data_IF_837616952730
#
_entry.id   IF_837616952730
#
_cell.length_a   1.000
_cell.length_b   1.000
_cell.length_c   1.000
_cell.angle_alpha   90.00
_cell.angle_beta   90.00
_cell.angle_gamma   90.00
#
_symmetry.space_group_name_H-M   'P 1'
#
loop_
_entity.id
_entity.type
_entity.pdbx_description
1 polymer ?
#
# COMPACT_ATOMS: atom_id res chain seq x y z
N UNK A 1 23.62 6.24 13.10
CA UNK A 1 22.86 7.34 13.00
C UNK A 1 21.29 6.85 12.52
N UNK A 2 20.38 7.07 12.71
CA UNK A 2 19.08 6.61 12.75
C UNK A 2 19.29 7.09 10.87
N UNK A 3 18.75 5.68 10.51
CA UNK A 3 18.67 4.95 8.77
C UNK A 3 17.09 5.28 8.22
N UNK A 4 16.68 6.27 8.20
CA UNK A 4 14.94 6.46 7.51
C UNK A 4 14.53 5.19 6.67
N UNK A 5 13.39 5.20 6.60
CA UNK A 5 12.81 4.11 5.89
C UNK A 5 13.69 3.80 4.41
N UNK A 6 14.10 2.19 4.08
CA UNK A 6 14.61 1.82 2.95
C UNK A 6 14.65 0.96 2.91
N UNK A 7 15.03 0.27 1.46
CA UNK A 7 14.82 -1.53 1.08
C UNK A 7 15.94 -2.15 1.69
N UNK A 8 15.58 -3.05 2.39
CA UNK A 8 16.42 -3.50 3.55
C UNK A 8 17.34 -4.73 2.37
N UNK A 9 18.47 -4.03 3.04
CA UNK A 9 20.15 -4.61 2.62
C UNK A 9 20.43 -6.59 2.98
N UNK A 10 19.29 -7.04 3.91
CA UNK A 10 19.48 -8.22 4.80
C UNK A 10 18.52 -9.41 4.44
N UNK A 11 17.31 -8.24 3.83
CA UNK A 11 15.64 -9.15 3.70
C UNK A 11 15.19 -8.47 2.41
N UNK A 12 15.80 -8.56 1.08
CA UNK A 12 15.68 -7.58 0.16
C UNK A 12 14.21 -7.64 -0.44
N UNK A 13 13.52 -8.39 0.05
CA UNK A 13 11.71 -8.39 -0.18
C UNK A 13 11.05 -7.36 1.03
N UNK A 14 11.82 -6.67 1.38
CA UNK A 14 11.12 -6.36 2.79
C UNK A 14 11.91 -4.70 2.77
N UNK A 15 11.32 -3.87 3.48
CA UNK A 15 12.08 -2.43 4.10
C UNK A 15 12.23 -2.59 5.56
N UNK A 16 13.40 -1.49 5.72
CA UNK A 16 13.95 -1.67 6.65
C UNK A 16 14.09 0.19 7.19
N UNK A 17 13.29 0.39 8.50
CA UNK A 17 13.28 1.78 9.22
C UNK A 17 13.81 0.92 10.53
N UNK A 18 14.96 2.40 10.44
CA UNK A 18 16.07 2.43 11.72
C UNK A 18 17.01 1.27 11.26
N UNK A 19 17.15 0.83 10.48
CA UNK A 19 18.11 -0.35 10.36
C UNK A 19 17.67 -1.92 10.70
N UNK A 20 16.19 -1.34 11.07
CA UNK A 20 15.60 -2.93 11.53
C UNK A 20 14.72 -3.15 10.33
N UNK A 21 14.67 -4.71 10.06
CA UNK A 21 13.81 -4.54 8.82
C UNK A 21 12.59 -4.74 9.63
N UNK A 22 11.46 -4.78 8.85
CA UNK A 22 10.18 -4.13 8.71
C UNK A 22 8.84 -4.50 7.84
N UNK A 23 7.54 -5.51 8.33
CA UNK A 23 6.60 -5.32 7.61
C UNK A 23 5.74 -4.19 8.13
N UNK A 24 5.58 -3.54 7.13
CA UNK A 24 3.89 -2.29 7.19
C UNK A 24 2.97 -2.50 7.13
N UNK A 25 2.38 -2.18 8.04
CA UNK A 25 0.52 -2.69 7.99
C UNK A 25 0.10 -1.72 8.37
N UNK A 26 -1.48 -1.63 8.00
CA UNK A 26 -2.22 -0.47 7.94
C UNK A 26 -3.77 -0.70 7.16
N UNK A 27 -4.32 0.80 7.16
CA UNK A 27 -5.22 0.87 7.14
C UNK A 27 -6.18 2.38 7.72
N UNK A 28 -6.84 2.87 6.83
CA UNK A 28 -7.49 4.09 7.08
C UNK A 28 -8.36 4.65 6.32
N UNK A 29 -9.45 5.68 6.44
CA UNK A 29 -10.68 5.87 6.27
C UNK A 29 -10.50 6.69 4.91
N UNK A 30 -9.31 7.00 4.66
CA UNK A 30 -9.34 7.75 3.44
C UNK A 30 -8.12 7.92 3.04
N UNK A 31 -7.90 8.39 1.80
CA UNK A 31 -6.67 7.75 0.96
C UNK A 31 -5.93 9.43 1.18
N UNK A 32 -6.36 10.62 1.31
CA UNK A 32 -5.48 11.95 1.76
C UNK A 32 -5.54 12.14 2.79
N UNK A 33 -5.42 11.44 3.99
CA UNK A 33 -5.73 11.72 5.47
C UNK A 33 -5.00 12.96 5.97
N UNK A 34 -3.57 14.02 4.99
CA UNK A 34 -3.50 15.14 5.19
C UNK A 34 -4.21 16.29 5.74
N UNK A 35 -5.36 16.00 4.32
CA UNK A 35 -6.59 16.75 4.39
C UNK A 35 -7.48 16.85 5.99
N UNK A 36 -7.01 16.39 6.43
CA UNK A 36 -8.14 16.29 7.77
C UNK A 36 -7.03 16.91 9.39
N UNK A 37 -8.01 17.86 9.65
CA UNK A 37 -7.86 18.53 10.98
C UNK A 37 -8.16 18.46 12.17
N UNK A 38 -7.73 18.93 12.91
CA UNK A 38 -8.54 18.69 14.44
C UNK A 38 -7.73 17.50 14.94
N UNK A 39 -9.04 16.94 15.60
CA UNK A 39 -8.09 15.45 16.39
C UNK A 39 -8.38 14.13 15.82
N UNK A 40 -9.49 14.64 14.51
CA UNK A 40 -9.73 13.15 13.77
C UNK A 40 -8.57 12.38 13.15
N UNK A 41 -7.15 13.30 12.74
CA UNK A 41 -6.39 12.85 12.32
C UNK A 41 -5.18 11.76 13.38
N UNK A 42 -5.30 12.60 14.28
CA UNK A 42 -4.35 11.88 15.78
C UNK A 42 -5.01 10.65 16.14
N UNK A 43 -6.66 10.84 16.36
CA UNK A 43 -7.49 9.17 16.85
C UNK A 43 -7.41 8.14 16.02
N UNK A 44 -7.39 8.51 14.48
CA UNK A 44 -7.09 7.47 13.16
C UNK A 44 -5.32 6.99 13.44
N UNK A 45 -4.87 7.56 14.19
CA UNK A 45 -2.88 7.11 13.92
C UNK A 45 -3.29 6.51 15.23
N UNK A 46 -3.50 6.65 16.29
CA UNK A 46 -3.64 6.08 17.84
C UNK A 46 -4.14 4.82 17.59
N UNK A 47 -4.96 4.83 17.00
CA UNK A 47 -5.87 3.74 16.83
C UNK A 47 -5.19 2.65 15.74
N UNK A 48 -4.69 3.04 14.70
CA UNK A 48 -3.81 2.78 13.96
C UNK A 48 -1.98 2.02 14.98
N UNK A 49 -1.96 2.93 15.54
CA UNK A 49 -0.81 2.28 16.18
C UNK A 49 -0.74 1.35 17.82
N UNK A 50 -1.99 1.61 17.82
CA UNK A 50 -2.64 0.45 19.09
C UNK A 50 -2.55 -0.22 19.10
N UNK A 51 -3.18 -0.44 17.45
CA UNK A 51 -3.20 -2.23 16.97
C UNK A 51 -1.89 -2.64 16.21
N UNK A 52 -0.90 -1.96 16.45
CA UNK A 52 0.37 -2.39 16.11
C UNK A 52 0.74 -1.94 14.59
N UNK A 53 -0.20 -1.24 13.78
CA UNK A 53 0.19 -0.40 12.65
C UNK A 53 1.60 0.44 12.57
N UNK A 54 1.99 0.20 11.48
CA UNK A 54 3.04 1.34 11.03
C UNK A 54 3.22 1.68 9.71
N UNK A 55 1.72 1.87 8.97
CA UNK A 55 1.88 2.58 7.53
C UNK A 55 0.38 2.95 7.18
N UNK A 56 0.78 4.26 6.61
CA UNK A 56 -0.40 4.76 5.35
C UNK A 56 -0.18 5.71 4.07
N UNK A 57 -1.10 5.61 3.75
CA UNK A 57 -1.08 5.94 2.25
C UNK A 57 -1.74 7.29 2.37
N UNK A 58 -0.87 8.00 1.74
CA UNK A 58 -1.06 9.50 1.54
C UNK A 58 -1.27 10.18 0.04
N UNK A 59 -2.00 10.15 -0.81
CA UNK A 59 -2.71 11.18 -1.88
C UNK A 59 -2.67 12.51 -1.90
N UNK A 60 -1.65 12.91 -2.55
CA UNK A 60 -1.86 14.92 -2.84
C UNK A 60 -2.98 15.43 -3.09
N UNK A 61 -4.32 14.97 -2.94
CA UNK A 61 -5.48 14.87 -3.72
C UNK A 61 -6.64 16.08 -2.64
N UNK A 62 -7.02 16.74 -3.54
CA UNK A 62 -7.83 18.04 -2.80
C UNK A 62 -9.32 17.54 -3.10
N UNK A 63 -9.74 16.30 -3.70
CA UNK A 63 -11.20 16.21 -4.22
C UNK A 63 -12.78 15.98 -3.17
N UNK A 64 -12.24 16.03 -1.97
CA UNK A 64 -13.09 16.27 -0.81
C UNK A 64 -14.07 17.22 -0.69
N UNK A 65 -14.92 17.27 0.13
CA UNK A 65 -16.10 18.50 0.53
C UNK A 65 -15.18 19.27 1.49
N UNK A 66 -14.42 18.98 2.08
CA UNK A 66 -13.45 19.50 3.10
C UNK A 66 -12.28 19.77 3.30
N UNK A 67 -11.93 19.55 1.44
CA UNK A 67 -10.68 19.69 0.88
C UNK A 67 -10.11 20.85 0.62
N UNK A 68 -8.96 21.44 1.01
CA UNK A 68 -8.51 22.84 0.48
C UNK A 68 -7.68 22.17 -0.89
N UNK A 69 -7.63 23.57 -1.85
CA UNK A 69 -7.36 23.25 -2.89
C UNK A 69 -5.58 23.71 -2.38
N UNK A 70 -4.18 23.72 -3.36
CA UNK A 70 -3.21 24.15 -2.77
C UNK A 70 -2.67 25.45 -3.15
N UNK A 71 -3.83 26.16 -4.46
CA UNK A 71 -3.59 27.29 -4.15
C UNK A 71 -4.63 28.45 -3.80
N UNK A 72 -4.47 29.33 -3.79
CA UNK A 72 -5.28 30.32 -3.43
C UNK A 72 -5.88 30.69 -4.36
N UNK A 73 -7.50 30.94 -4.10
CA UNK A 73 -8.63 31.97 -4.33
C UNK A 73 -8.38 33.26 -4.59
N UNK A 74 -8.62 33.73 -6.19
CA UNK A 74 -8.85 35.37 -5.74
C UNK A 74 -10.27 35.72 -5.78
N UNK A 75 -10.41 37.13 -5.61
CA UNK A 75 -11.66 38.11 -5.06
C UNK A 75 -12.41 37.35 -6.26
N UNK A 76 -12.51 36.96 -7.67
CA UNK A 76 -13.37 37.22 -8.51
C UNK A 76 -13.70 35.34 -8.31
N UNK A 77 -13.02 34.21 -7.52
CA UNK A 77 -13.54 32.93 -7.35
C UNK A 77 -12.78 32.49 -8.08
N UNK A 78 -11.38 32.60 -8.80
CA UNK A 78 -10.27 31.87 -10.09
C UNK A 78 -8.93 31.94 -9.18
N UNK A 79 -8.62 30.51 -9.36
CA UNK A 79 -7.76 29.71 -8.74
C UNK A 79 -5.88 30.71 -9.20
N UNK A 80 -4.91 31.33 -8.12
CA UNK A 80 -3.93 31.76 -8.82
C UNK A 80 -2.85 30.18 -8.33
N UNK A 81 -2.04 29.98 -9.39
CA UNK A 81 -1.50 29.20 -9.66
C UNK A 81 0.19 29.34 -9.01
N UNK A 82 0.61 30.55 -8.96
CA UNK A 82 1.33 32.01 -7.91
C UNK A 82 1.42 31.85 -6.59
N UNK A 83 0.24 31.47 -6.04
CA UNK A 83 0.37 31.83 -4.73
C UNK A 83 -0.63 30.48 -4.04
N UNK A 84 0.15 30.04 -3.30
CA UNK A 84 0.18 29.12 -2.19
C UNK A 84 -0.88 29.41 -0.76
N UNK A 85 -1.92 28.37 -1.25
CA UNK A 85 -3.13 28.58 -0.08
C UNK A 85 -2.15 27.93 1.64
N UNK A 86 -1.79 28.15 1.94
CA UNK A 86 -0.89 27.86 3.10
C UNK A 86 -1.96 26.87 4.16
N UNK A 87 -3.23 26.85 3.89
CA UNK A 87 -3.81 26.16 4.57
C UNK A 87 -3.92 24.38 4.25
N UNK A 88 -3.59 24.08 2.83
CA UNK A 88 -3.28 23.09 2.47
C UNK A 88 -1.69 22.66 3.09
N UNK A 89 -0.64 23.25 3.06
CA UNK A 89 0.72 22.83 3.12
C UNK A 89 0.77 23.40 5.04
N UNK A 90 -0.28 23.94 5.77
CA UNK A 90 -0.07 23.88 6.85
C UNK A 90 -0.36 22.01 7.33
N UNK A 91 -1.55 21.47 6.30
CA UNK A 91 -1.90 20.43 6.93
C UNK A 91 -1.21 19.54 6.31
N UNK A 92 -0.46 19.22 5.01
CA UNK A 92 0.69 18.47 5.11
C UNK A 92 1.63 18.40 6.00
N UNK A 93 2.57 19.86 6.69
CA UNK A 93 3.08 19.79 7.42
C UNK A 93 2.92 19.32 8.84
N UNK A 94 1.43 19.51 9.19
CA UNK A 94 1.11 18.08 10.39
C UNK A 94 0.96 17.29 10.69
N UNK A 95 0.09 16.66 9.22
CA UNK A 95 0.32 15.14 9.16
C UNK A 95 1.75 14.48 8.90
N UNK A 96 2.75 15.06 8.49
CA UNK A 96 3.96 14.21 8.92
C UNK A 96 4.65 14.98 9.57
N UNK A 97 4.23 15.85 10.61
CA UNK A 97 5.03 15.90 12.53
C UNK A 97 4.15 14.26 13.19
N UNK A 98 2.71 14.78 13.15
CA UNK A 98 1.94 13.44 13.42
C UNK A 98 1.90 12.18 13.17
N UNK A 99 2.57 11.83 12.08
CA UNK A 99 3.02 10.72 11.88
C UNK A 99 4.66 10.12 11.94
N UNK A 100 5.30 10.99 11.74
CA UNK A 100 6.94 10.85 12.05
C UNK A 100 7.27 10.62 13.80
N UNK A 101 6.17 11.37 14.69
CA UNK A 101 6.25 11.16 16.23
C UNK A 101 5.70 9.85 16.37
N UNK A 102 5.11 9.16 15.87
CA UNK A 102 4.52 7.78 16.01
C UNK A 102 4.99 6.38 15.34
N UNK A 103 6.44 6.96 14.62
CA UNK A 103 7.29 6.35 13.40
C UNK A 103 6.13 5.48 12.42
N UNK A 104 5.10 5.94 11.92
CA UNK A 104 3.62 5.74 11.00
C UNK A 104 4.85 6.33 9.68
N UNK A 105 4.89 5.08 8.90
CA UNK A 105 5.53 5.32 7.42
C UNK A 105 4.68 5.75 6.68
N UNK A 106 5.08 6.78 5.60
CA UNK A 106 4.14 7.19 4.71
C UNK A 106 4.17 6.58 3.40
N UNK A 107 3.28 6.32 2.77
CA UNK A 107 3.46 6.25 1.30
C UNK A 107 2.46 7.28 0.81
N UNK A 108 3.59 8.30 0.08
CA UNK A 108 2.87 9.57 0.01
C UNK A 108 2.61 9.54 -1.71
N UNK A 109 1.78 9.38 -2.47
CA UNK A 109 1.59 9.46 -4.15
C UNK A 109 0.85 10.95 -4.51
N UNK A 110 2.05 10.98 -5.18
CA UNK A 110 2.26 12.64 -5.97
C UNK A 110 0.57 12.95 -7.01
N UNK A 111 -0.08 11.62 -7.72
CA UNK A 111 -0.62 12.06 -8.61
C UNK A 111 -1.66 11.33 -8.86
N UNK A 112 -3.00 11.73 -8.90
CA UNK A 112 -4.14 10.42 -8.49
C UNK A 112 -5.04 11.08 -10.08
N UNK A 113 -5.07 10.22 -10.75
CA UNK A 113 -6.07 10.53 -12.42
C UNK A 113 -7.75 10.67 -11.75
N UNK A 114 -8.24 10.43 -10.58
CA UNK A 114 -9.66 10.15 -10.04
C UNK A 114 -9.94 11.71 -9.53
N UNK A 115 -8.72 12.82 -9.44
CA UNK A 115 -8.47 14.52 -9.54
C UNK A 115 -9.61 15.12 -10.46
N UNK A 116 -8.95 14.39 -11.98
CA UNK A 116 -8.87 15.23 -12.82
C UNK A 116 -10.17 14.57 -13.76
N UNK A 117 -10.97 14.09 -13.13
CA UNK A 117 -11.91 13.57 -14.39
C UNK A 117 -14.04 14.12 -13.59
N UNK A 118 -14.34 14.47 -15.05
CA UNK A 118 -16.14 14.82 -14.94
C UNK A 118 -15.98 15.95 -13.80
N UNK A 119 -16.95 16.06 -13.28
CA UNK A 119 -17.42 16.92 -12.04
C UNK A 119 -16.14 17.29 -11.63
N UNK A 120 -15.14 16.77 -11.41
CA UNK A 120 -14.30 17.56 -10.08
C UNK A 120 -13.10 18.23 -11.14
N UNK A 121 -13.51 17.84 -12.77
CA UNK A 121 -12.21 18.62 -13.34
C UNK A 121 -13.05 20.31 -13.33
N UNK A 122 -14.78 20.20 -13.59
CA UNK A 122 -15.20 21.52 -14.18
C UNK A 122 -14.64 22.29 -12.82
N UNK A 123 -14.32 22.01 -11.56
CA UNK A 123 -13.95 22.99 -10.26
C UNK A 123 -12.79 23.13 -10.08
N UNK A 124 -11.77 22.38 -10.65
CA UNK A 124 -10.24 21.96 -10.24
C UNK A 124 -9.50 23.31 -10.67
N UNK A 125 -8.70 23.80 -9.69
CA UNK A 125 -7.52 25.02 -10.31
C UNK A 125 -6.87 24.58 -10.87
N UNK A 126 -6.49 23.47 -11.47
CA UNK A 126 -6.15 22.91 -12.72
C UNK A 126 -6.57 23.23 -14.41
N UNK A 127 -7.87 23.72 -14.01
CA UNK A 127 -8.91 23.91 -15.14
C UNK A 127 -8.69 25.64 -15.76
N UNK A 128 -8.11 25.72 -16.90
CA UNK A 128 -8.09 26.99 -17.32
C UNK A 128 -9.40 27.62 -17.13
N UNK A 129 -10.49 27.19 -17.29
CA UNK A 129 -11.71 28.06 -16.64
C UNK A 129 -12.39 28.31 -15.40
N UNK A 130 -11.04 28.14 -14.07
CA UNK A 130 -11.08 28.64 -13.06
C UNK A 130 -9.82 28.91 -12.53
N UNK A 131 -8.91 29.27 -13.87
CA UNK A 131 -7.61 29.55 -13.11
C UNK A 131 -6.85 30.84 -14.22
N UNK A 132 -6.60 31.45 -13.42
CA UNK A 132 -6.61 32.79 -13.98
C UNK A 132 -4.98 33.00 -14.33
N UNK A 133 -3.59 32.10 -14.41
CA UNK A 133 -2.43 32.32 -13.98
C UNK A 133 -2.01 31.02 -15.87
N UNK A 134 -2.96 30.17 -15.65
CA UNK A 134 -2.59 29.66 -17.24
C UNK A 134 -3.11 30.23 -18.04
N UNK A 135 -2.55 30.30 -19.49
CA UNK A 135 -3.04 30.24 -20.89
C UNK A 135 -4.82 29.36 -20.80
N UNK A 136 -5.20 30.27 -21.53
CA UNK A 136 -7.02 29.56 -21.66
C UNK A 136 -7.14 28.51 -22.43
N UNK A 137 -5.69 28.06 -23.38
CA UNK A 137 -6.32 27.17 -24.24
C UNK A 137 -4.20 26.15 -23.64
N UNK A 138 -4.38 26.57 -22.60
CA UNK A 138 -3.01 25.77 -21.89
C UNK A 138 -3.72 24.17 -21.93
N UNK A 139 -4.89 24.09 -21.53
CA UNK A 139 -5.69 22.67 -21.17
C UNK A 139 -6.56 23.11 -21.48
N UNK A 140 -7.94 21.74 -21.88
CA UNK A 140 -9.12 22.12 -22.40
C UNK A 140 -9.91 22.10 -21.15
N UNK A 141 -11.39 22.59 -20.93
CA UNK A 141 -12.04 23.06 -19.93
C UNK A 141 -12.94 22.20 -19.76
N UNK A 142 -13.30 21.56 -21.35
CA UNK A 142 -13.88 20.29 -20.24
C UNK A 142 -13.52 18.81 -20.14
N UNK A 143 -12.73 18.56 -19.75
CA UNK A 143 -11.56 17.55 -19.59
C UNK A 143 -11.15 16.65 -20.57
N UNK A 144 -11.04 15.65 -20.13
CA UNK A 144 -10.81 14.12 -20.62
C UNK A 144 -11.58 13.25 -19.81
N UNK A 145 -11.94 11.79 -21.23
CA UNK A 145 -12.36 10.40 -20.02
C UNK A 145 -10.75 9.58 -19.89
N UNK A 146 -10.78 9.75 -18.41
CA UNK A 146 -9.61 8.91 -18.36
C UNK A 146 -9.60 7.02 -18.89
N UNK A 147 -10.58 7.09 -19.12
CA UNK A 147 -11.08 5.54 -19.78
C UNK A 147 -10.52 5.74 -21.49
N UNK A 148 -10.87 6.58 -21.76
CA UNK A 148 -10.73 6.28 -23.62
C UNK A 148 -9.44 7.46 -24.03
N UNK A 149 -9.36 8.38 -23.52
CA UNK A 149 -8.17 9.30 -24.58
C UNK A 149 -7.17 10.36 -23.43
N UNK A 150 -7.04 9.44 -22.23
CA UNK A 150 -5.70 10.18 -21.23
C UNK A 150 -5.78 11.54 -21.34
N UNK A 151 -5.96 11.74 -20.18
CA UNK A 151 -6.99 13.25 -20.09
C UNK A 151 -5.03 13.90 -19.76
N UNK A 152 -5.50 15.41 -20.54
CA UNK A 152 -4.93 15.93 -21.66
C UNK A 152 -3.25 16.38 -20.51
N UNK A 153 -4.20 16.40 -18.52
CA UNK A 153 -2.96 16.63 -17.73
C UNK A 153 -2.31 15.98 -16.91
N UNK A 154 -2.12 14.59 -17.97
CA UNK A 154 -1.43 13.67 -17.54
C UNK A 154 -0.14 13.23 -18.91
N UNK A 155 -0.26 14.73 -20.13
CA UNK A 155 0.14 14.31 -20.93
C UNK A 155 1.37 15.46 -21.71
N UNK A 156 1.18 16.33 -20.61
CA UNK A 156 2.14 17.33 -20.69
C UNK A 156 3.89 16.90 -20.81
N UNK A 157 4.16 16.17 -20.15
CA UNK A 157 5.51 15.61 -20.81
C UNK A 157 5.63 14.88 -22.12
N UNK A 158 4.82 14.48 -22.56
CA UNK A 158 4.54 13.56 -23.88
C UNK A 158 4.74 14.74 -25.14
N UNK A 159 3.47 15.83 -24.72
CA UNK A 159 3.09 17.06 -25.33
C UNK A 159 3.92 18.02 -25.67
N UNK A 160 5.23 18.08 -25.02
CA UNK A 160 5.98 19.39 -24.89
C UNK A 160 4.93 20.59 -24.05
N UNK A 161 3.93 20.28 -23.43
CA UNK A 161 3.52 21.56 -22.51
C UNK A 161 4.25 22.18 -21.63
N UNK A 162 5.36 22.71 -22.32
CA UNK A 162 5.85 23.53 -20.55
C UNK A 162 5.20 24.18 -20.07
N UNK A 163 4.19 25.34 -20.24
CA UNK A 163 4.02 26.21 -19.68
C UNK A 163 2.62 25.31 -18.59
N UNK A 164 2.42 24.36 -18.73
CA UNK A 164 1.50 23.22 -18.14
C UNK A 164 2.44 22.72 -16.40
N UNK A 165 3.67 22.06 -17.19
CA UNK A 165 4.68 21.31 -16.73
C UNK A 165 5.07 22.04 -15.86
N UNK A 166 5.59 23.40 -16.02
CA UNK A 166 6.33 24.36 -14.98
C UNK A 166 5.88 24.25 -13.85
N UNK A 167 4.57 24.75 -13.93
CA UNK A 167 3.34 24.82 -12.41
C UNK A 167 3.40 23.02 -12.05
N UNK A 168 3.47 22.45 -12.39
CA UNK A 168 3.10 20.80 -11.78
C UNK A 168 4.32 20.41 -11.46
N UNK A 169 5.53 20.86 -12.27
CA UNK A 169 7.21 21.37 -11.26
C UNK A 169 7.01 21.80 -9.91
N UNK A 170 6.83 23.48 -10.01
CA UNK A 170 6.53 23.72 -8.71
C UNK A 170 5.54 23.60 -7.99
N UNK A 171 4.65 22.55 -7.87
CA UNK A 171 3.81 22.15 -6.87
C UNK A 171 4.08 21.27 -6.27
N UNK A 172 5.24 20.08 -7.09
CA UNK A 172 6.09 18.83 -6.99
C UNK A 172 7.51 19.58 -5.90
N UNK A 173 7.78 20.16 -6.53
CA UNK A 173 8.82 20.78 -5.46
C UNK A 173 8.65 21.72 -3.90
N UNK A 174 6.95 21.90 -4.03
CA UNK A 174 7.03 22.63 -2.41
C UNK A 174 6.78 21.07 -1.69
N UNK A 175 6.04 20.28 -2.82
CA UNK A 175 5.31 19.22 -1.49
C UNK A 175 6.63 18.53 -1.05
N UNK A 176 7.91 18.07 -2.19
CA UNK A 176 9.34 18.10 -1.55
C UNK A 176 10.60 18.37 -0.74
N UNK A 177 9.87 20.19 -0.54
CA UNK A 177 10.22 21.00 0.32
C UNK A 177 9.93 20.71 1.47
N UNK A 178 8.70 20.01 2.02
CA UNK A 178 8.14 19.34 3.37
C UNK A 178 8.51 17.85 3.72
N UNK A 179 8.23 17.11 2.06
CA UNK A 179 8.16 15.32 2.75
C UNK A 179 10.18 14.71 2.74
N UNK A 180 10.64 15.70 1.82
CA UNK A 180 12.34 15.35 2.01
C UNK A 180 12.98 15.70 3.17
N UNK A 181 12.17 16.87 4.13
CA UNK A 181 12.65 16.56 5.90
C UNK A 181 12.49 15.28 6.39
N UNK A 182 11.69 14.53 6.28
CA UNK A 182 11.29 13.23 7.03
C UNK A 182 11.89 11.79 6.19
N UNK A 183 12.36 11.26 7.17
CA UNK A 183 12.96 10.08 6.74
C UNK A 183 12.28 8.96 6.75
N UNK A 184 10.98 8.75 6.88
CA UNK A 184 9.70 8.15 6.97
C UNK A 184 8.73 8.34 5.86
N UNK A 185 9.11 8.89 4.77
CA UNK A 185 8.46 8.75 2.95
C UNK A 185 9.10 7.81 2.37
N UNK A 186 8.18 7.39 1.69
CA UNK A 186 8.01 6.27 0.28
C UNK A 186 7.20 6.69 -0.80
N UNK A 187 7.93 6.96 -1.98
CA UNK A 187 6.87 7.71 -2.97
C UNK A 187 6.25 6.71 -3.67
N UNK A 188 4.88 7.57 -4.32
CA UNK A 188 4.19 6.47 -5.89
C UNK A 188 4.28 7.80 -6.56
N UNK A 189 4.58 7.78 -7.96
CA UNK A 189 4.68 8.90 -8.81
C UNK A 189 3.15 8.99 -9.24
N UNK A 190 2.21 7.92 -9.42
CA UNK A 190 0.87 7.72 -9.73
C UNK A 190 0.01 6.58 -9.22
N UNK A 191 -1.15 7.16 -9.14
CA UNK A 191 -2.13 6.24 -8.78
C UNK A 191 -3.03 5.71 -9.66
N UNK A 192 -3.09 4.32 -9.63
CA UNK A 192 -3.94 3.24 -11.03
C UNK A 192 -3.93 3.81 -12.11
N UNK A 193 -2.61 4.36 -12.54
CA UNK A 193 -2.60 5.11 -14.14
C UNK A 193 -2.49 4.39 -14.77
N UNK A 194 -3.26 5.69 -16.05
CA UNK A 194 -2.95 5.42 -17.49
C UNK A 194 -2.21 5.95 -18.14
N UNK A 195 -1.44 7.45 -17.67
CA UNK A 195 -0.40 8.37 -17.85
C UNK A 195 0.48 8.09 -19.05
N UNK A 196 0.86 6.88 -19.10
CA UNK A 196 1.86 6.28 -19.82
C UNK A 196 3.30 6.47 -19.28
N UNK A 197 4.30 5.77 -19.98
CA UNK A 197 5.47 5.70 -19.35
C UNK A 197 6.23 7.11 -19.15
N UNK A 198 6.45 8.18 -20.39
CA UNK A 198 7.04 9.34 -20.08
C UNK A 198 6.72 9.77 -18.71
N UNK A 199 5.49 10.40 -18.36
CA UNK A 199 4.92 10.77 -17.04
C UNK A 199 4.95 10.13 -15.96
N UNK A 200 4.88 8.73 -16.27
CA UNK A 200 5.46 8.14 -14.87
C UNK A 200 6.86 8.07 -14.45
N UNK A 201 8.02 8.24 -15.72
CA UNK A 201 9.08 8.23 -15.70
C UNK A 201 10.00 9.59 -14.90
N UNK A 202 9.34 10.72 -15.99
CA UNK A 202 9.69 11.53 -15.61
C UNK A 202 8.63 12.54 -13.93
N UNK A 203 7.87 11.83 -13.49
CA UNK A 203 7.99 12.69 -11.98
C UNK A 203 8.43 11.50 -10.87
N UNK A 204 8.67 10.24 -11.06
CA UNK A 204 9.69 9.57 -10.56
C UNK A 204 11.59 9.62 -10.49
N UNK A 205 12.17 10.07 -11.86
CA UNK A 205 13.15 10.72 -11.88
C UNK A 205 13.24 12.51 -11.27
N UNK A 206 12.32 12.63 -11.29
CA UNK A 206 12.04 14.15 -11.04
C UNK A 206 12.56 14.22 -9.22
N UNK A 207 11.38 13.79 -8.62
CA UNK A 207 12.00 12.76 -6.86
C UNK A 207 13.12 12.29 -6.86
N UNK A 208 13.64 11.45 -7.57
CA UNK A 208 14.93 10.79 -7.29
C UNK A 208 16.34 12.03 -7.52
N UNK A 209 15.72 13.09 -8.74
CA UNK A 209 17.31 14.23 -8.56
C UNK A 209 16.44 15.50 -7.91
N UNK A 210 15.91 15.69 -7.15
CA UNK A 210 15.47 16.48 -6.18
C UNK A 210 15.91 15.66 -4.98
N UNK A 211 15.51 14.64 -4.22
CA UNK A 211 16.16 14.06 -3.59
C UNK A 211 17.62 14.51 -3.20
N UNK A 212 17.99 13.83 -4.19
CA UNK A 212 20.15 13.54 -4.68
C UNK A 212 20.23 15.22 -4.26
N UNK A 213 19.46 15.98 -4.69
CA UNK A 213 20.18 17.67 -4.97
C UNK A 213 19.97 18.09 -3.48
N UNK A 214 19.13 17.54 -2.49
CA UNK A 214 19.01 17.79 -0.53
C UNK A 214 19.96 16.63 -0.11
N UNK A 215 20.54 15.74 -0.72
CA UNK A 215 21.65 14.50 -0.25
C UNK A 215 21.21 13.76 0.13
N UNK A 216 19.76 13.62 0.20
CA UNK A 216 18.80 12.25 0.72
C UNK A 216 18.75 11.38 -0.46
N UNK A 217 18.66 10.35 0.36
CA UNK A 217 17.43 8.81 -0.82
C UNK A 217 16.84 8.33 0.00
N UNK A 218 15.71 8.44 -1.16
CA UNK A 218 14.33 7.35 -1.36
C UNK A 218 13.99 7.24 -2.38
N UNK A 219 13.17 6.06 -1.80
CA UNK A 219 12.65 4.79 -2.38
C UNK A 219 11.23 5.25 -3.76
N UNK A 220 11.20 5.16 -4.70
CA UNK A 220 9.99 5.94 -5.52
C UNK A 220 9.19 4.14 -6.30
N UNK A 221 7.91 3.88 -6.25
CA UNK A 221 7.47 3.34 -7.07
C UNK A 221 6.50 3.61 -7.84
N UNK A 222 5.22 3.15 -8.85
CA UNK A 222 4.30 3.95 -9.56
C UNK A 222 3.37 2.26 -9.08
N UNK A 223 1.54 2.89 -9.38
CA UNK A 223 0.74 2.35 -9.36
C UNK A 223 -0.07 2.36 -10.84
N UNK A 224 -0.11 1.06 -11.61
CA UNK A 224 -0.98 0.73 -12.36
C UNK A 224 -2.00 0.38 -12.10
N UNK A 225 -2.80 0.26 -13.49
CA UNK A 225 -4.49 -0.33 -13.07
C UNK A 225 -4.41 -1.78 -13.26
N UNK A 226 -3.80 -2.20 -14.15
CA UNK A 226 -3.20 -3.35 -14.41
C UNK A 226 -1.36 -3.45 -13.82
N UNK A 227 -1.74 -4.74 -12.65
CA UNK A 227 -0.49 -4.96 -11.79
C UNK A 227 0.89 -5.29 -12.52
N UNK A 228 0.43 -5.96 -13.47
CA UNK A 228 1.67 -6.25 -14.43
C UNK A 228 2.46 -5.40 -15.00
N UNK A 229 2.03 -4.08 -15.24
CA UNK A 229 2.45 -3.32 -15.67
C UNK A 229 3.36 -2.71 -14.53
N UNK A 230 2.93 -2.64 -13.67
CA UNK A 230 4.05 -2.34 -12.59
C UNK A 230 5.08 -2.77 -12.14
N UNK A 231 4.92 -4.45 -12.42
CA UNK A 231 6.03 -5.51 -12.28
C UNK A 231 6.69 -5.35 -13.27
N UNK A 232 6.40 -5.01 -14.27
CA UNK A 232 6.84 -5.20 -15.76
C UNK A 232 7.68 -3.69 -15.63
N UNK A 233 7.78 -2.87 -15.01
CA UNK A 233 7.94 -1.45 -15.33
C UNK A 233 9.37 -1.45 -14.42
N UNK A 234 8.87 -2.00 -13.42
CA UNK A 234 9.90 -2.30 -12.15
C UNK A 234 11.11 -3.04 -12.53
N UNK A 235 10.74 -4.15 -13.12
CA UNK A 235 12.15 -4.85 -14.35
C UNK A 235 12.73 -4.19 -15.33
N UNK A 236 12.33 -3.07 -16.38
CA UNK A 236 12.30 -2.34 -17.02
C UNK A 236 13.04 -0.90 -16.71
N UNK A 237 12.78 -1.24 -15.72
CA UNK A 237 13.33 0.39 -14.96
C UNK A 237 13.84 0.65 -13.84
N UNK A 238 14.89 -0.18 -13.39
CA UNK A 238 15.27 -1.04 -12.16
C UNK A 238 16.02 0.22 -11.30
N UNK A 239 16.24 1.25 -11.43
CA UNK A 239 17.52 2.55 -11.03
C UNK A 239 16.35 3.41 -11.00
N UNK A 240 15.02 3.33 -11.21
CA UNK A 240 13.50 4.64 -10.72
C UNK A 240 12.51 3.85 -10.27
N UNK A 241 12.42 2.77 -10.19
CA UNK A 241 11.13 1.90 -9.25
C UNK A 241 12.04 0.91 -8.17
N UNK A 242 12.11 1.38 -7.10
CA UNK A 242 12.32 0.33 -6.03
C UNK A 242 11.57 -0.65 -5.66
N UNK A 243 10.73 -0.22 -5.88
CA UNK A 243 9.82 -1.49 -5.02
C UNK A 243 8.28 -1.23 -6.04
N UNK A 244 7.89 -2.73 -5.80
CA UNK A 244 6.64 -2.89 -6.85
C UNK A 244 5.28 -2.69 -6.13
N UNK A 245 4.20 -2.06 -6.54
CA UNK A 245 2.84 -1.36 -6.45
C UNK A 245 1.94 -2.66 -6.69
N UNK A 246 1.73 -3.02 -6.07
CA UNK A 246 0.75 -4.34 -6.29
C UNK A 246 -0.62 -3.89 -6.26
N UNK A 247 -1.39 -3.01 -5.98
CA UNK A 247 -2.97 -2.89 -4.81
C UNK A 247 -3.67 -3.15 -5.72
N UNK A 248 -4.36 -3.01 -7.12
CA UNK A 248 -5.27 -3.61 -7.83
C UNK A 248 -5.25 -5.08 -7.94
N UNK A 249 -4.34 -5.38 -7.40
CA UNK A 249 -4.52 -7.11 -7.49
C UNK A 249 -5.37 -7.56 -6.94
N UNK A 250 -5.69 -6.71 -5.79
CA UNK A 250 -6.39 -7.40 -4.32
C UNK A 250 -8.16 -6.82 -4.55
N UNK A 251 -8.56 -6.46 -5.53
CA UNK A 251 -10.15 -6.77 -6.37
C UNK A 251 -10.87 -7.82 -6.46
N UNK A 252 -12.38 -7.65 -6.92
CA UNK A 252 -13.08 -8.32 -7.57
C UNK A 252 -12.82 -8.39 -9.40
N UNK A 253 -13.01 -6.70 -9.61
CA UNK A 253 -12.84 -6.27 -10.93
C UNK A 253 -11.56 -6.52 -11.83
N UNK A 254 -10.98 -6.55 -11.10
CA UNK A 254 -9.02 -6.51 -11.62
C UNK A 254 -8.31 -7.71 -11.47
N UNK A 255 -8.55 -8.17 -10.05
CA UNK A 255 -7.87 -8.68 -9.46
C UNK A 255 -8.10 -10.42 -9.60
N UNK A 256 -7.24 -10.84 -9.47
CA UNK A 256 -7.36 -12.67 -8.92
C UNK A 256 -7.71 -12.60 -7.68
N UNK A 257 -8.33 -13.97 -7.74
CA UNK A 257 -9.42 -14.54 -6.57
C UNK A 257 -8.66 -16.06 -6.15
N UNK A 258 -9.06 -16.43 -4.93
CA UNK A 258 -8.87 -17.61 -4.26
C UNK A 258 -7.49 -18.09 -4.29
N UNK A 259 -6.74 -19.21 -4.93
CA UNK A 259 -5.66 -19.70 -4.86
C UNK A 259 -4.48 -18.82 -6.20
N UNK A 260 -5.22 -18.26 -7.47
CA UNK A 260 -4.84 -17.54 -8.13
C UNK A 260 -4.03 -16.69 -8.10
N UNK A 261 -4.84 -15.76 -7.05
CA UNK A 261 -4.13 -14.69 -6.16
C UNK A 261 -2.92 -14.90 -5.81
N UNK A 262 -2.62 -15.94 -4.69
CA UNK A 262 -1.59 -15.86 -4.51
C UNK A 262 -0.95 -16.75 -5.19
N UNK A 263 -1.19 -17.51 -6.50
CA UNK A 263 0.24 -17.81 -7.29
C UNK A 263 0.59 -16.97 -8.30
N UNK A 264 -0.46 -16.11 -8.77
CA UNK A 264 0.46 -14.82 -9.59
C UNK A 264 1.10 -14.07 -8.27
N UNK A 265 1.03 -13.56 -7.27
CA UNK A 265 2.43 -13.07 -6.55
C UNK A 265 3.07 -13.50 -6.68
N UNK A 266 3.09 -15.16 -6.72
CA UNK A 266 4.37 -15.75 -6.76
C UNK A 266 5.59 -15.41 -7.68
N UNK A 267 4.46 -15.59 -9.16
CA UNK A 267 5.01 -15.87 -10.22
C UNK A 267 5.84 -14.51 -10.64
N UNK A 268 5.00 -13.00 -10.11
CA UNK A 268 5.87 -12.01 -10.33
C UNK A 268 7.10 -11.47 -9.55
N UNK A 269 6.95 -12.23 -8.00
CA UNK A 269 8.24 -12.13 -7.03
C UNK A 269 9.43 -13.22 -7.45
N UNK A 270 8.88 -14.11 -8.47
CA UNK A 270 10.03 -14.66 -8.89
C UNK A 270 10.33 -14.22 -10.41
N UNK A 271 9.61 -13.85 -11.19
CA UNK A 271 9.90 -12.40 -12.38
C UNK A 271 10.81 -11.57 -12.27
N UNK A 272 10.56 -10.71 -10.98
CA UNK A 272 11.22 -9.86 -10.19
C UNK A 272 12.43 -10.12 -9.77
N UNK A 273 12.78 -11.24 -8.99
CA UNK A 273 13.42 -11.69 -8.51
C UNK A 273 15.00 -12.04 -9.45
N UNK A 274 14.54 -12.97 -10.33
CA UNK A 274 15.02 -13.15 -11.30
C UNK A 274 15.99 -12.39 -12.80
N UNK A 275 14.91 -11.48 -12.84
CA UNK A 275 15.23 -9.71 -13.83
C UNK A 275 15.94 -9.08 -13.01
N UNK A 276 15.74 -8.76 -11.43
CA UNK A 276 16.26 -7.31 -10.84
C UNK A 276 16.62 -7.66 -9.39
N UNK A 277 16.55 -8.87 -9.23
CA UNK A 277 17.01 -9.16 -7.36
C UNK A 277 15.78 -9.01 -6.84
N UNK A 278 15.72 -9.58 -5.43
CA UNK A 278 14.92 -8.92 -4.58
C UNK A 278 14.32 -7.77 -4.31
N UNK A 279 12.89 -7.38 -4.10
CA UNK A 279 12.50 -5.56 -4.32
C UNK A 279 10.90 -5.71 -3.23
N UNK A 280 10.84 -5.11 -2.43
CA UNK A 280 9.31 -4.93 -1.33
C UNK A 280 8.29 -4.74 -2.79
N UNK A 281 7.19 -5.84 -2.03
CA UNK A 281 6.30 -5.85 -2.88
C UNK A 281 4.94 -4.85 -1.94
N UNK A 282 4.41 -4.08 -2.47
CA UNK A 282 3.63 -3.25 -1.32
C UNK A 282 2.41 -3.56 -2.24
N UNK A 283 1.24 -3.34 -1.23
CA UNK A 283 -0.22 -3.42 -1.27
C UNK A 283 -0.79 -2.86 -0.52
N UNK A 284 -1.01 -1.21 -1.02
CA UNK A 284 -1.44 0.07 -0.05
C UNK A 284 -3.36 -0.15 -0.24
N UNK A 285 -3.58 -1.08 -1.32
CA UNK A 285 -5.37 -1.37 -1.41
C UNK A 285 -5.74 -2.42 -1.41
N UNK A 286 -5.74 -2.96 -0.28
CA UNK A 286 -6.45 -4.35 -0.21
C UNK A 286 -8.08 -3.98 0.07
N UNK A 287 -8.97 -4.85 -0.77
CA UNK A 287 -10.05 -4.13 -1.04
C UNK A 287 -11.00 -4.85 -0.43
N UNK A 288 -12.20 -4.97 -0.27
CA UNK A 288 -13.24 -5.43 0.43
C UNK A 288 -14.13 -4.58 1.27
N UNK A 289 -15.65 -4.99 0.69
CA UNK A 289 -16.73 -4.17 1.86
C UNK A 289 -17.45 -5.12 2.90
N UNK A 290 -17.98 -4.39 3.63
CA UNK A 290 -19.34 -5.17 4.27
C UNK A 290 -20.87 -4.83 3.77
N UNK A 291 -21.45 -5.85 4.36
CA UNK A 291 -22.70 -5.81 3.22
C UNK A 291 -23.29 -3.94 3.03
N UNK A 292 -23.96 -4.62 1.86
CA UNK A 292 -23.94 -3.63 0.33
C UNK A 292 -22.91 -2.72 0.17
N UNK A 293 -21.62 -3.52 0.11
CA UNK A 293 -20.14 -2.73 -0.12
C UNK A 293 -20.47 -2.79 -1.85
N UNK A 294 -19.27 -2.44 -2.61
CA UNK A 294 -19.35 -2.55 -4.02
C UNK A 294 -18.75 -3.86 -4.38
N UNK A 295 -19.41 -4.57 -5.07
CA UNK A 295 -19.30 -5.53 -5.49
C UNK A 295 -17.90 -5.78 -6.33
N UNK A 296 -17.12 -4.84 -6.74
CA UNK A 296 -16.50 -4.87 -7.64
C UNK A 296 -15.02 -4.67 -6.43
N UNK A 297 -15.01 -4.61 -5.36
CA UNK A 297 -14.16 -4.47 -4.25
C UNK A 297 -13.94 -5.90 -3.79
N UNK A 298 -15.06 -7.01 -3.88
CA UNK A 298 -15.53 -8.11 -2.94
C UNK A 298 -16.15 -7.83 -1.40
N UNK A 299 -15.76 -8.90 -0.23
CA UNK A 299 -16.40 -8.59 0.53
C UNK A 299 -15.76 -8.70 1.46
N UNK A 300 -15.87 -8.73 3.02
CA UNK A 300 -14.72 -7.69 4.21
C UNK A 300 -14.40 -9.29 4.49
N UNK A 301 -14.33 -10.41 3.85
CA UNK A 301 -13.62 -11.79 4.10
C UNK A 301 -13.07 -11.84 3.08
N UNK A 302 -13.17 -11.35 1.81
CA UNK A 302 -12.21 -11.61 0.95
C UNK A 302 -11.03 -10.37 1.09
N UNK A 303 -11.33 -9.26 2.00
CA UNK A 303 -10.10 -8.44 2.21
C UNK A 303 -9.02 -9.23 3.24
N UNK A 304 -9.73 -10.37 4.44
CA UNK A 304 -8.94 -11.02 5.27
C UNK A 304 -8.11 -11.59 4.33
N UNK A 305 -8.65 -12.51 3.53
CA UNK A 305 -7.93 -13.22 3.03
C UNK A 305 -7.09 -13.00 1.91
N UNK A 306 -6.93 -11.56 1.22
CA UNK A 306 -6.12 -11.26 0.57
C UNK A 306 -4.57 -10.47 1.07
N UNK A 307 -5.56 -10.38 2.53
CA UNK A 307 -4.47 -9.88 3.52
C UNK A 307 -3.64 -10.52 4.07
N UNK A 308 -3.82 -12.15 4.39
CA UNK A 308 -2.85 -13.46 4.99
C UNK A 308 -2.42 -14.00 3.44
N UNK A 309 -2.85 -13.78 2.55
CA UNK A 309 -1.91 -14.14 1.48
C UNK A 309 -1.28 -13.30 0.95
N UNK A 310 -1.19 -11.78 1.23
CA UNK A 310 -0.06 -11.19 1.05
C UNK A 310 1.00 -11.18 1.50
N UNK A 311 0.38 -11.02 3.28
CA UNK A 311 1.72 -11.17 4.37
C UNK A 311 2.25 -12.51 4.38
N UNK A 312 1.31 -13.46 4.04
CA UNK A 312 2.37 -14.76 3.93
C UNK A 312 2.79 -15.31 2.40
N UNK A 313 2.52 -14.58 1.72
CA UNK A 313 3.29 -14.33 0.09
C UNK A 313 4.72 -13.53 0.16
N UNK A 314 5.04 -13.18 1.05
CA UNK A 314 5.91 -12.42 1.46
C UNK A 314 6.04 -10.86 1.34
N UNK A 315 4.76 -9.91 0.89
CA UNK A 315 4.63 -8.69 1.09
C UNK A 315 5.08 -7.80 1.98
N UNK A 316 5.90 -6.80 1.29
CA UNK A 316 6.29 -5.78 2.09
C UNK A 316 5.62 -5.05 3.12
N UNK A 317 4.31 -4.43 2.45
CA UNK A 317 3.88 -3.54 2.61
C UNK A 317 1.93 -3.93 2.62
N UNK A 318 1.18 -3.87 3.64
CA UNK A 318 -0.26 -4.43 3.45
C UNK A 318 -0.95 -3.81 4.24
N UNK A 319 -1.80 -3.07 3.55
CA UNK A 319 -2.49 -2.00 4.03
C UNK A 319 -3.94 -1.90 3.01
N UNK A 320 -5.11 -2.14 4.18
CA UNK A 320 -6.77 -1.87 3.64
C UNK A 320 -6.93 -0.84 3.38
N UNK A 321 -7.97 -1.20 2.23
CA UNK A 321 -8.52 0.24 1.49
C UNK A 321 -9.85 0.88 2.81
N UNK A 322 -9.62 2.02 2.00
CA UNK A 322 -10.61 2.89 2.97
C UNK A 322 -12.13 2.09 3.12
N UNK A 323 -12.91 2.63 4.28
CA UNK A 323 -14.27 2.46 4.22
C UNK A 323 -14.95 3.30 2.96
N UNK A 324 -15.58 4.67 3.55
CA UNK A 324 -15.73 4.92 2.68
C UNK A 324 -16.29 7.44 2.86
N UNK A 325 -15.78 7.52 1.53
CA UNK A 325 -15.82 9.10 1.06
C UNK A 325 -17.53 9.57 1.49
N UNK A 326 -18.05 10.63 2.27
CA UNK A 326 -19.55 10.52 1.93
C UNK A 326 -20.02 10.92 0.19
N UNK A 327 -21.06 9.41 0.45
CA UNK A 327 -22.05 9.77 -0.84
C UNK A 327 -20.98 8.34 -1.73
N UNK A 328 -19.93 8.13 -1.55
CA UNK A 328 -19.18 7.04 -2.61
C UNK A 328 -19.66 5.13 -1.85
N UNK A 329 -19.47 4.77 -2.51
CA UNK A 329 -19.80 3.01 -2.39
C UNK A 329 -18.54 2.42 -1.58
N UNK A 330 -18.51 1.61 -0.48
CA UNK A 330 -17.52 1.04 0.08
C UNK A 330 -16.62 0.31 -0.63
N UNK A 331 -15.52 0.58 -0.92
CA UNK A 331 -14.05 -0.17 -1.41
C UNK A 331 -13.12 -1.11 -0.34
N UNK A 332 -13.25 -1.11 0.89
CA UNK A 332 -12.40 -1.39 1.65
C UNK A 332 -12.89 -1.56 3.51
N UNK A 333 -12.48 -2.11 4.05
CA UNK A 333 -12.67 -2.43 5.44
C UNK A 333 -11.79 -1.41 6.14
N UNK A 334 -10.79 0.28 5.91
CA UNK A 334 -9.95 1.08 6.14
C UNK A 334 -10.01 0.01 7.50
N UNK A 335 -9.96 1.17 8.60
CA UNK A 335 -9.64 0.90 10.04
C UNK A 335 -10.23 0.30 10.84
N UNK A 336 -11.59 -0.68 10.31
CA UNK A 336 -12.34 -0.93 11.65
C UNK A 336 -11.75 -1.76 12.24
N UNK A 337 -12.37 -1.91 13.47
CA UNK A 337 -11.89 -3.06 14.50
C UNK A 337 -11.23 -4.63 13.57
N UNK A 338 -12.48 -4.92 12.65
CA UNK A 338 -11.92 -6.45 11.88
C UNK A 338 -10.32 -5.80 11.62
N UNK A 339 -10.32 -4.86 11.08
CA UNK A 339 -8.59 -4.63 10.17
C UNK A 339 -7.44 -4.37 11.21
N UNK A 340 -8.46 -3.83 12.05
CA UNK A 340 -7.23 -3.56 13.62
C UNK A 340 -7.06 -5.14 13.91
N UNK A 341 -7.61 -5.92 13.66
CA UNK A 341 -7.35 -7.14 14.65
C UNK A 341 -6.57 -7.95 13.86
N UNK A 342 -6.95 -8.29 12.56
CA UNK A 342 -5.84 -8.52 11.45
C UNK A 342 -4.06 -7.93 11.87
N UNK A 343 -4.00 -6.52 11.79
CA UNK A 343 -2.73 -6.20 12.99
C UNK A 343 -2.27 -6.95 13.61
N UNK A 344 -3.28 -6.73 14.64
CA UNK A 344 -2.81 -6.92 15.98
C UNK A 344 -1.98 -8.43 15.99
N UNK A 345 -3.09 -9.47 15.04
CA UNK A 345 -3.12 -10.58 14.77
C UNK A 345 -1.42 -11.27 14.19
N UNK A 346 -0.85 -10.19 13.12
CA UNK A 346 0.22 -10.19 12.35
C UNK A 346 1.24 -9.94 13.22
N UNK A 347 0.84 -9.29 14.27
CA UNK A 347 2.51 -8.53 15.25
C UNK A 347 2.49 -9.70 16.18
N UNK A 348 1.23 -10.38 17.04
CA UNK A 348 1.31 -11.69 17.71
C UNK A 348 2.13 -12.91 17.03
N UNK A 349 2.36 -13.09 15.41
CA UNK A 349 2.78 -13.95 15.03
C UNK A 349 4.34 -13.39 15.18
N UNK A 350 4.43 -11.83 14.81
CA UNK A 350 5.94 -11.95 14.84
C UNK A 350 6.92 -11.54 16.60
N UNK A 351 5.93 -11.67 17.12
CA UNK A 351 6.60 -12.23 18.85
C UNK A 351 7.16 -13.54 18.58
N UNK A 352 7.21 -14.57 17.64
CA UNK A 352 7.44 -15.99 17.53
C UNK A 352 8.10 -16.36 16.49
N UNK A 353 7.35 -15.71 15.05
CA UNK A 353 8.14 -15.52 13.90
C UNK A 353 8.98 -14.38 13.21
N UNK A 354 10.05 -14.51 13.06
CA UNK A 354 10.63 -13.33 11.81
C UNK A 354 10.45 -13.60 10.56
N UNK A 355 8.69 -12.78 10.13
CA UNK A 355 8.21 -12.43 9.23
C UNK A 355 9.35 -12.18 8.01
N UNK A 356 10.19 -11.45 8.43
CA UNK A 356 10.80 -10.72 7.31
C UNK A 356 12.14 -11.67 6.71
N UNK A 357 11.94 -12.62 7.84
CA UNK A 357 13.17 -13.55 7.52
C UNK A 357 12.18 -15.14 7.07
N UNK A 358 10.68 -15.20 7.10
CA UNK A 358 10.10 -15.96 6.41
C UNK A 358 10.01 -16.07 4.51
N UNK A 359 9.82 -17.22 4.32
CA UNK A 359 10.19 -17.04 3.18
C UNK A 359 8.41 -18.04 2.45
N UNK A 360 7.93 -18.07 1.19
CA UNK A 360 6.33 -18.59 0.84
C UNK A 360 7.10 -20.48 0.52
N UNK A 361 5.96 -21.01 1.61
CA UNK A 361 6.28 -22.37 1.96
C UNK A 361 5.26 -23.58 1.40
N UNK A 362 4.67 -23.22 0.01
CA UNK A 362 3.30 -23.78 -0.19
C UNK A 362 3.87 -25.67 -0.23
N UNK A 363 5.10 -25.41 -0.85
CA UNK A 363 4.95 -27.33 -0.72
C UNK A 363 5.99 -27.48 0.70
N UNK A 364 5.16 -26.98 1.88
CA UNK A 364 5.32 -27.68 2.69
C UNK A 364 4.15 -28.39 3.53
N UNK A 365 2.91 -27.65 2.70
CA UNK A 365 1.08 -28.13 2.78
C UNK A 365 1.12 -29.69 1.77
N UNK A 366 0.99 -30.28 1.93
CA UNK A 366 0.68 -32.25 1.47
C UNK A 366 -0.95 -32.35 1.15
N UNK A 367 -0.84 -32.59 0.71
CA UNK A 367 -2.28 -33.33 0.71
C UNK A 367 -3.66 -32.57 0.08
N UNK A 368 -3.17 -30.88 0.09
CA UNK A 368 -4.30 -30.07 -0.15
C UNK A 368 -5.18 -29.82 -1.10
N UNK A 369 -6.37 -29.40 -0.96
CA UNK A 369 -7.16 -28.47 -2.12
C UNK A 369 -6.66 -27.63 -2.47
N UNK A 370 -7.34 -26.83 -3.37
CA UNK A 370 -6.89 -25.13 -3.82
C UNK A 370 -7.95 -24.71 -2.57
N UNK A 371 -6.82 -23.65 -2.14
CA UNK A 371 -7.20 -22.30 -1.29
C UNK A 371 -7.66 -22.85 -0.23
N UNK A 372 -7.09 -24.20 0.12
CA UNK A 372 -7.59 -24.91 1.86
C UNK A 372 -6.51 -23.89 2.81
N UNK A 373 -5.06 -24.02 2.03
CA UNK A 373 -3.94 -22.85 3.92
C UNK A 373 -3.19 -22.46 2.68
N UNK A 374 -2.37 -21.84 3.18
CA UNK A 374 -1.01 -20.72 2.78
C UNK A 374 -0.36 -20.81 3.86
N UNK A 375 1.00 -21.15 3.49
CA UNK A 375 2.17 -21.48 4.42
C UNK A 375 3.31 -20.18 4.27
N UNK A 376 3.85 -19.69 5.08
CA UNK A 376 4.81 -18.88 4.86
C UNK A 376 6.14 -19.94 6.18
N UNK A 377 7.56 -19.52 6.20
CA UNK A 377 8.05 -20.32 7.24
C UNK A 377 9.58 -19.75 7.53
N UNK A 378 10.33 -19.82 8.21
CA UNK A 378 11.69 -19.86 8.07
C UNK A 378 12.65 -21.24 8.20
N UNK A 379 13.06 -21.51 7.04
CA UNK A 379 13.51 -22.46 6.75
C UNK A 379 14.17 -23.12 8.09
N UNK A 380 13.90 -24.34 8.59
CA UNK A 380 14.07 -25.22 9.80
C UNK A 380 14.01 -24.52 10.72
N UNK A 381 12.91 -23.58 11.59
CA UNK A 381 12.76 -23.28 12.92
C UNK A 381 11.43 -23.03 12.86
N UNK A 382 10.57 -22.29 11.98
CA UNK A 382 9.24 -21.80 12.13
C UNK A 382 7.84 -22.07 10.78
N UNK A 383 7.10 -22.46 11.36
CA UNK A 383 5.80 -22.19 9.96
C UNK A 383 4.81 -21.34 10.67
N UNK A 384 4.28 -20.86 9.96
CA UNK A 384 2.71 -19.83 10.07
C UNK A 384 2.01 -20.58 8.74
N UNK A 385 0.67 -21.26 9.44
CA UNK A 385 -0.15 -21.60 8.00
C UNK A 385 -1.70 -21.01 8.47
N UNK A 386 -1.77 -20.10 7.62
CA UNK A 386 -3.53 -19.80 7.20
C UNK A 386 -4.13 -20.74 6.33
N UNK A 387 -5.78 -20.43 7.36
CA UNK A 387 -6.48 -21.44 6.58
C UNK A 387 -7.63 -20.66 6.74
N UNK A 388 -8.03 -20.24 5.53
CA UNK A 388 -9.29 -19.71 5.64
C UNK A 388 -10.48 -19.86 5.78
N UNK A 389 -10.96 -21.31 5.57
CA UNK A 389 -12.10 -21.73 5.97
C UNK A 389 -11.98 -22.28 7.40
N UNK A 390 -10.58 -22.93 7.53
CA UNK A 390 -10.32 -23.82 8.58
C UNK A 390 -10.36 -25.23 8.20
N UNK A 391 -10.47 -25.93 9.06
CA UNK A 391 -10.50 -27.75 8.44
C UNK A 391 -8.93 -27.88 8.56
N UNK A 392 -8.63 -28.92 8.44
CA UNK A 392 -7.51 -30.28 8.22
C UNK A 392 -6.17 -29.68 7.20
N UNK A 393 -5.09 -29.57 7.44
CA UNK A 393 -3.80 -29.14 7.38
C UNK A 393 -2.42 -30.91 7.52
N UNK A 394 -2.06 -30.92 6.48
CA UNK A 394 -1.10 -32.42 6.20
C UNK A 394 0.07 -31.11 6.14
N UNK A 395 1.05 -31.01 6.97
CA UNK A 395 2.74 -30.37 6.57
C UNK A 395 3.45 -31.38 6.88
N UNK A 396 4.48 -31.09 6.10
CA UNK A 396 5.86 -31.90 6.14
C UNK A 396 6.64 -30.75 7.20
N UNK A 397 7.15 -31.98 7.90
CA UNK A 397 7.78 -31.56 9.30
C UNK A 397 9.18 -32.27 9.43
N UNK A 398 9.93 -31.66 10.21
CA UNK A 398 11.18 -32.12 10.57
C UNK A 398 11.21 -33.51 11.53
N UNK A 399 12.24 -33.84 11.78
CA UNK A 399 12.37 -35.34 13.12
C UNK A 399 12.25 -34.51 14.48
N UNK A 400 11.12 -35.03 15.05
CA UNK A 400 10.95 -34.11 16.54
C UNK A 400 9.98 -33.19 17.12
N UNK A 401 9.88 -32.89 18.02
CA UNK A 401 9.17 -31.97 19.25
C UNK A 401 8.78 -30.43 18.53
N UNK A 402 7.78 -30.09 18.13
CA UNK A 402 7.57 -28.81 17.64
C UNK A 402 5.82 -28.72 18.46
N UNK A 403 6.46 -26.92 18.39
CA UNK A 403 5.10 -26.46 19.74
C UNK A 403 4.35 -25.88 18.48
N UNK A 404 2.98 -26.47 18.46
CA UNK A 404 1.85 -25.80 17.84
C UNK A 404 0.92 -24.69 18.35
N UNK A 405 0.86 -23.31 17.98
CA UNK A 405 -0.42 -22.44 18.65
C UNK A 405 -1.07 -22.15 17.65
N UNK A 406 -2.15 -21.47 18.20
CA UNK A 406 -3.50 -21.53 17.33
C UNK A 406 -3.88 -19.92 17.95
N UNK A 407 -4.05 -19.43 16.78
CA UNK A 407 -4.36 -17.87 16.57
C UNK A 407 -5.16 -17.79 15.49
N UNK A 408 -6.89 -16.95 16.40
CA UNK A 408 -7.65 -16.64 15.91
C UNK A 408 -7.41 -15.03 15.46
N UNK A 409 -7.61 -15.05 14.02
CA UNK A 409 -7.16 -13.61 13.88
C UNK A 409 -8.83 -12.61 13.58
N UNK A 410 -9.70 -12.78 13.60
CA UNK A 410 -10.94 -12.30 13.86
C UNK A 410 -11.27 -12.04 15.80
N UNK A 411 -10.41 -12.27 16.47
CA UNK A 411 -10.07 -11.76 17.68
C UNK A 411 -9.20 -11.60 18.37
N UNK A 412 -8.17 -11.49 17.43
CA UNK A 412 -6.68 -11.66 17.85
C UNK A 412 -6.28 -12.09 19.01
N UNK A 413 -6.07 -13.16 19.09
CA UNK A 413 -6.27 -14.06 21.00
C UNK A 413 -5.84 -15.10 19.72
N UNK A 414 -4.43 -16.11 20.72
CA UNK A 414 -4.53 -17.36 21.25
C UNK A 414 -5.18 -18.05 21.53
N UNK A 415 -5.85 -19.21 21.01
CA UNK A 415 -6.83 -20.06 21.49
C UNK A 415 -6.40 -21.69 22.34
N UNK A 416 -5.49 -22.02 21.90
CA UNK A 416 -4.95 -23.47 21.96
C UNK A 416 -3.43 -23.64 22.03
N UNK A 417 -2.83 -24.35 22.63
CA UNK A 417 -1.60 -24.94 22.28
C UNK A 417 -1.34 -26.42 21.96
N UNK A 418 -0.48 -27.07 21.56
CA UNK A 418 0.06 -28.22 21.38
C UNK A 418 1.57 -28.87 21.70
N UNK A 419 1.98 -29.92 21.42
CA UNK A 419 3.05 -30.30 21.11
C UNK A 419 3.16 -31.58 20.19
N UNK A 420 3.66 -31.62 19.03
CA UNK A 420 3.29 -33.04 18.33
C UNK A 420 4.89 -33.01 17.76
N UNK A 421 4.96 -34.26 17.83
CA UNK A 421 6.08 -35.34 17.44
C UNK A 421 6.54 -35.06 15.61
N UNK A 422 7.12 -34.40 15.00
CA UNK A 422 7.38 -34.33 13.41
C UNK A 422 7.59 -35.72 13.11
N UNK A 423 7.42 -36.28 11.90
CA UNK A 423 7.47 -37.55 11.51
C UNK A 423 7.56 -37.69 9.99
N UNK A 424 8.06 -36.81 9.38
CA UNK A 424 8.22 -36.84 8.20
C UNK A 424 6.24 -35.87 7.52
N UNK A 425 5.73 -36.00 8.02
CA UNK A 425 4.00 -35.52 7.79
C UNK A 425 3.44 -35.56 8.83
N UNK A 426 2.55 -34.24 9.42
CA UNK A 426 1.85 -34.19 10.32
C UNK A 426 0.27 -33.88 9.93
N UNK A 427 -1.08 -34.23 10.14
CA UNK A 427 -1.57 -33.73 10.05
C UNK A 427 -2.65 -32.92 11.45
N UNK A 428 -2.75 -31.79 11.00
CA UNK A 428 -3.25 -30.94 12.40
C UNK A 428 -4.72 -30.58 12.11
N UNK A 429 -5.25 -30.51 13.03
CA UNK A 429 -6.77 -30.27 12.86
C UNK A 429 -7.28 -29.34 13.95
N UNK A 430 -7.24 -27.64 13.14
CA UNK A 430 -7.77 -26.95 13.84
C UNK A 430 -9.83 -27.08 14.05
N UNK A 431 -9.77 -26.61 15.21
CA UNK A 431 -11.02 -26.66 15.50
C UNK A 431 -12.07 -25.23 14.38
N UNK A 432 -11.82 -24.35 14.58
CA UNK A 432 -12.03 -23.17 14.01
C UNK A 432 -12.15 -23.07 12.56
N UNK A 433 -13.33 -21.65 11.88
CA UNK A 433 -13.01 -21.69 10.76
C UNK A 433 -11.92 -19.95 10.78
N UNK A 434 -11.16 -19.87 9.64
CA UNK A 434 -9.93 -18.80 9.52
C UNK A 434 -8.93 -18.96 11.11
N UNK A 435 -8.36 -19.62 10.59
CA UNK A 435 -7.19 -20.04 11.71
C UNK A 435 -5.53 -19.50 11.16
N UNK A 436 -5.17 -19.17 12.12
CA UNK A 436 -3.66 -18.96 12.07
C UNK A 436 -2.86 -20.13 12.55
N UNK A 437 -1.76 -21.21 12.09
CA UNK A 437 -1.26 -22.18 13.13
C UNK A 437 0.17 -21.90 12.96
N UNK A 438 0.71 -21.84 14.12
CA UNK A 438 2.16 -21.03 14.08
C UNK A 438 3.04 -22.30 15.25
N UNK A 439 3.82 -22.91 13.89
CA UNK A 439 4.50 -24.58 14.57
C UNK A 439 6.11 -23.78 14.88
N UNK A 440 6.61 -24.16 15.94
CA UNK A 440 8.09 -23.91 16.44
C UNK A 440 8.26 -25.00 16.77
N UNK A 441 10.00 -24.41 16.64
CA UNK A 441 10.97 -25.76 17.59
C UNK A 441 10.93 -25.32 18.56
N UNK A 442 10.70 -26.48 20.09
CA UNK A 442 10.97 -25.82 21.02
C UNK A 442 12.55 -25.11 21.42
N UNK A 443 12.61 -24.55 22.44
CA UNK A 443 14.24 -23.53 22.29
C UNK A 443 15.17 -25.01 23.15
N UNK A 444 16.42 -25.58 22.39
CA UNK A 444 17.53 -26.63 23.11
C UNK A 444 18.08 -26.15 23.98
#
# INVERSE_FOLDING_TARGET
MATGIRQSAEHGWYWSYDGEPVVLLGGSEKDNLFQWTGTRLQDQLDDLVEAGGNFVRNTMSDRGEEDVSPFETSDDGSYDLDRWNESYWTRLSSFLDATATRDVIVGLTLWDQHDFNGAKWNTHAWNPANNRTLPADALPTSGGDHWQDRIEFFRTVEDGNETVLDYQERFVDEVLDYTLEYDHVIYNATNEGWAGIEWELHWAEYVLERAQHEGVKVDVGNMNLDPEDSVRKAIEYPDTFSYVELSQHNQDAAGSSGPEHYKKLQEWRTEVEEAVGPRPFNNVKIYGGFDGGNENAGTADEAVRRFWRNVLGGCAACRFHRQVAAGEATWGIGSSERARRQIRSVRMVEEVVDLCRAVPRQEALLDRTADEAYCAGVPEDSYVVYLPDGGDVTLSLGEGPHDVRYLDPETATWTDDATIDGVGSQTISPSRTQCLLVVTQPPS
#
